data_IF_169913958393
#
_entry.id   IF_169913958393
#
_cell.length_a   1.000
_cell.length_b   1.000
_cell.length_c   1.000
_cell.angle_alpha   90.00
_cell.angle_beta   90.00
_cell.angle_gamma   90.00
#
_symmetry.space_group_name_H-M   'P 1'
#
loop_
_entity.id
_entity.type
_entity.pdbx_description
1 polymer ?
#
# COMPACT_ATOMS: atom_id res chain seq x y z
N UNK A 1 -22.13 20.79 47.03
CA UNK A 1 -20.56 20.77 46.09
C UNK A 1 -21.22 20.36 44.74
N UNK A 2 -21.03 20.73 43.75
CA UNK A 2 -22.17 20.42 42.24
C UNK A 2 -20.88 19.50 41.75
N UNK A 3 -21.21 18.12 41.69
CA UNK A 3 -20.19 17.43 40.60
C UNK A 3 -20.27 17.86 39.13
N UNK A 4 -21.40 18.47 38.66
CA UNK A 4 -21.57 19.16 37.07
C UNK A 4 -20.23 19.72 36.62
N UNK A 5 -19.03 20.43 37.65
CA UNK A 5 -18.49 21.56 36.90
C UNK A 5 -17.06 20.49 36.67
N UNK A 6 -16.92 19.03 37.39
CA UNK A 6 -15.92 18.60 37.01
C UNK A 6 -16.17 17.14 35.58
N UNK A 7 -17.60 17.51 35.16
CA UNK A 7 -17.90 16.61 33.84
C UNK A 7 -17.61 17.66 33.10
N UNK A 8 -18.11 18.89 33.08
CA UNK A 8 -17.78 20.13 31.86
C UNK A 8 -16.10 19.94 31.71
N UNK A 9 -15.34 19.84 32.80
CA UNK A 9 -14.18 19.84 32.84
C UNK A 9 -13.40 19.09 31.94
N UNK A 10 -13.30 17.84 32.35
CA UNK A 10 -13.19 16.36 31.07
C UNK A 10 -13.77 16.60 30.23
N UNK A 11 -15.04 16.56 29.86
CA UNK A 11 -15.43 16.71 28.38
C UNK A 11 -14.69 17.54 27.90
N UNK A 12 -14.53 18.99 28.40
CA UNK A 12 -13.73 19.80 27.62
C UNK A 12 -12.25 19.57 27.26
N UNK A 13 -11.52 18.49 28.02
CA UNK A 13 -10.51 18.92 28.03
C UNK A 13 -10.30 17.31 26.63
N UNK A 14 -10.97 16.48 26.59
CA UNK A 14 -11.03 15.16 25.95
C UNK A 14 -11.62 15.61 24.55
N UNK A 15 -12.50 16.69 23.99
CA UNK A 15 -12.52 17.56 23.06
C UNK A 15 -11.61 17.75 22.57
N UNK A 16 -10.95 18.96 23.52
CA UNK A 16 -9.48 19.64 22.71
C UNK A 16 -8.53 18.34 22.78
N UNK A 17 -8.60 17.67 23.33
CA UNK A 17 -7.61 16.20 22.92
C UNK A 17 -7.81 15.71 21.67
N UNK A 18 -8.77 15.16 21.11
CA UNK A 18 -9.44 14.22 20.30
C UNK A 18 -9.37 15.58 18.61
N UNK A 19 -8.84 17.08 18.86
CA UNK A 19 -9.52 17.76 17.78
C UNK A 19 -7.73 18.37 17.63
N UNK A 20 -6.84 18.16 18.57
CA UNK A 20 -5.34 18.29 18.47
C UNK A 20 -5.05 17.09 17.61
N UNK A 21 -5.49 15.62 18.00
CA UNK A 21 -4.80 14.40 17.53
C UNK A 21 -5.58 14.50 16.36
N UNK A 22 -6.84 14.99 15.60
CA UNK A 22 -7.31 14.88 14.48
C UNK A 22 -6.34 15.79 13.54
N UNK A 23 -6.69 17.29 14.26
CA UNK A 23 -5.14 18.43 13.43
C UNK A 23 -3.35 17.39 13.18
N UNK A 24 -3.49 17.20 14.29
CA UNK A 24 -2.10 16.32 14.01
C UNK A 24 -2.37 15.14 13.04
N UNK A 25 -2.92 14.54 13.11
CA UNK A 25 -3.30 12.98 11.71
C UNK A 25 -3.79 14.07 10.75
N UNK A 26 -4.39 14.97 11.04
CA UNK A 26 -4.79 15.62 9.21
C UNK A 26 -3.46 16.30 8.65
N UNK A 27 -2.27 17.09 9.31
CA UNK A 27 -1.09 17.95 9.04
C UNK A 27 -0.16 16.89 8.65
N UNK A 28 -0.05 15.46 9.22
CA UNK A 28 0.85 14.63 8.42
C UNK A 28 0.11 14.14 7.52
N UNK A 29 -1.28 13.83 7.22
CA UNK A 29 -1.86 13.37 5.97
C UNK A 29 -1.15 13.81 4.93
N UNK A 30 -1.44 15.19 5.16
CA UNK A 30 -1.24 16.24 4.04
C UNK A 30 0.04 16.54 3.61
N UNK A 31 1.17 16.46 4.48
CA UNK A 31 2.51 16.14 4.41
C UNK A 31 3.01 14.77 3.63
N UNK A 32 2.09 13.54 4.34
CA UNK A 32 2.22 12.36 3.64
C UNK A 32 1.93 11.95 2.06
N UNK A 33 0.62 13.08 1.85
CA UNK A 33 0.53 13.46 0.38
C UNK A 33 1.53 14.45 -0.55
N UNK A 34 2.31 15.72 0.03
CA UNK A 34 2.96 16.05 -0.43
C UNK A 34 4.07 15.31 -0.89
N UNK A 35 4.52 14.72 -0.02
CA UNK A 35 5.75 13.78 -0.16
C UNK A 35 5.47 12.79 -1.14
N UNK A 36 3.96 12.48 -1.43
CA UNK A 36 3.97 11.52 -2.37
C UNK A 36 3.76 11.85 -4.00
N UNK A 37 3.67 13.08 -4.00
CA UNK A 37 3.10 14.00 -5.45
C UNK A 37 4.69 14.20 -5.90
N UNK A 38 5.99 14.44 -4.76
CA UNK A 38 7.07 14.53 -5.35
C UNK A 38 8.07 13.48 -5.36
N UNK A 39 7.10 11.80 -5.60
CA UNK A 39 8.32 11.07 -5.45
C UNK A 39 7.85 11.10 -7.01
N UNK A 40 9.42 10.68 -7.75
CA UNK A 40 9.48 11.01 -8.93
C UNK A 40 9.70 8.57 -9.05
N UNK A 41 9.89 8.39 -8.02
CA UNK A 41 9.87 6.83 -7.99
C UNK A 41 9.24 5.92 -6.88
N UNK A 42 8.36 4.37 -7.27
CA UNK A 42 7.73 4.48 -6.26
C UNK A 42 7.61 2.54 -6.26
N UNK A 43 7.93 2.22 -5.16
CA UNK A 43 7.71 0.55 -5.51
C UNK A 43 6.47 -0.10 -3.95
N UNK A 44 5.75 -0.80 -5.04
CA UNK A 44 4.78 -1.33 -4.32
C UNK A 44 5.30 -2.85 -4.11
N UNK A 45 5.15 -3.27 -3.16
CA UNK A 45 5.45 -5.02 -2.41
C UNK A 45 3.93 -5.34 -2.02
N UNK A 46 3.77 -6.51 -2.45
CA UNK A 46 2.69 -7.41 -1.88
C UNK A 46 2.90 -8.37 -1.55
N UNK A 47 2.38 -8.69 -0.99
CA UNK A 47 2.32 -10.87 -0.25
C UNK A 47 1.76 -11.80 -1.54
N UNK A 48 1.09 -11.32 -2.05
CA UNK A 48 0.24 -12.50 -2.65
C UNK A 48 -0.64 -11.53 -4.14
N UNK A 49 0.02 -12.44 -5.55
CA UNK A 49 -0.73 -11.42 -6.65
C UNK A 49 -2.40 -12.02 -6.10
N UNK A 50 -2.68 -10.20 -7.12
CA UNK A 50 -4.04 -10.12 -6.52
C UNK A 50 -4.36 -8.68 -5.44
N UNK A 51 -3.54 -8.75 -4.46
CA UNK A 51 -3.19 -7.55 -3.86
C UNK A 51 -3.21 -6.52 -4.12
N UNK A 52 -3.27 -6.48 -5.41
CA UNK A 52 -2.46 -5.10 -5.96
C UNK A 52 -3.91 -4.21 -6.41
N UNK A 53 -4.63 -5.36 -6.84
CA UNK A 53 -5.70 -4.74 -7.41
C UNK A 53 -6.76 -4.44 -6.75
N UNK A 54 -7.12 -5.62 -5.18
CA UNK A 54 -7.75 -5.33 -4.96
C UNK A 54 -7.55 -4.12 -3.53
N UNK A 55 -6.52 -3.98 -2.91
CA UNK A 55 -5.60 -3.14 -1.99
C UNK A 55 -5.20 -1.70 -2.07
N UNK A 56 -4.08 -2.45 -3.18
CA UNK A 56 -3.39 -0.96 -3.93
C UNK A 56 -3.73 -0.52 -4.96
N UNK A 57 -5.27 -0.75 -5.68
CA UNK A 57 -5.37 -0.11 -7.00
C UNK A 57 -5.42 1.46 -6.69
N UNK A 58 -6.12 2.30 -5.76
CA UNK A 58 -6.24 3.70 -5.33
C UNK A 58 -4.92 4.11 -5.49
N UNK A 59 -3.88 3.71 -4.40
CA UNK A 59 -2.85 4.21 -4.66
C UNK A 59 -1.92 4.00 -5.99
N UNK A 60 -2.17 3.11 -6.48
CA UNK A 60 -0.90 2.65 -7.67
C UNK A 60 -1.83 3.47 -9.07
N UNK A 61 -2.78 3.86 -8.81
CA UNK A 61 -3.49 4.77 -10.05
C UNK A 61 -3.07 6.27 -9.34
N UNK A 62 -3.22 6.77 -8.61
CA UNK A 62 -2.76 7.73 -7.82
C UNK A 62 -1.41 8.38 -8.05
N UNK A 63 0.06 7.07 -7.91
CA UNK A 63 1.02 7.47 -8.38
C UNK A 63 1.12 7.68 -9.81
N UNK A 64 0.46 6.60 -10.63
CA UNK A 64 1.11 6.65 -12.06
C UNK A 64 0.25 8.11 -12.88
N UNK A 65 -1.09 8.54 -12.16
CA UNK A 65 -1.27 10.08 -12.71
C UNK A 65 -0.45 11.31 -11.80
N UNK A 66 0.42 11.03 -10.88
CA UNK A 66 1.20 12.06 -10.87
C UNK A 66 2.51 12.01 -11.52
N UNK A 67 2.70 10.76 -12.93
CA UNK A 67 3.91 10.60 -13.83
C UNK A 67 4.62 10.32 -12.88
N UNK A 68 4.66 9.59 -11.76
CA UNK A 68 5.14 8.45 -10.71
C UNK A 68 6.17 6.99 -11.33
N UNK A 69 7.44 6.91 -11.58
CA UNK A 69 7.65 5.63 -11.89
C UNK A 69 7.46 4.47 -10.74
N UNK A 70 6.50 3.59 -11.54
CA UNK A 70 5.99 2.73 -10.31
C UNK A 70 6.37 1.47 -10.56
N UNK A 71 6.92 0.90 -9.38
CA UNK A 71 7.71 -0.55 -9.75
C UNK A 71 6.47 -1.54 -8.57
N UNK A 72 6.64 -2.80 -9.09
CA UNK A 72 5.66 -3.69 -8.25
C UNK A 72 6.60 -5.53 -7.92
N UNK A 73 6.93 -5.37 -7.05
CA UNK A 73 7.33 -6.82 -6.82
C UNK A 73 6.29 -7.85 -5.47
N UNK A 74 5.83 -8.63 -5.75
CA UNK A 74 5.01 -10.02 -5.33
C UNK A 74 6.23 -11.06 -4.76
N UNK A 75 6.06 -11.10 -3.10
CA UNK A 75 6.87 -11.75 -2.48
C UNK A 75 6.53 -13.28 -2.73
N UNK A 76 5.42 -13.14 -3.26
CA UNK A 76 4.65 -15.21 -3.40
C UNK A 76 3.93 -15.24 -4.87
N UNK A 77 3.64 -16.85 -5.35
CA UNK A 77 3.34 -16.86 -6.55
C UNK A 77 2.29 -17.67 -6.71
N UNK A 78 1.46 -17.52 -4.90
CA UNK A 78 0.29 -18.32 -4.89
C UNK A 78 0.00 -19.30 -5.32
N UNK A 79 1.00 -20.56 -5.23
CA UNK A 79 0.89 -21.67 -5.71
C UNK A 79 -0.08 -22.81 -4.99
N UNK A 80 -0.56 -22.03 -3.92
CA UNK A 80 -1.65 -22.94 -2.97
C UNK A 80 -2.57 -24.36 -3.60
N UNK A 81 -2.79 -23.77 -5.04
CA UNK A 81 -3.72 -24.30 -6.03
C UNK A 81 -3.00 -25.36 -7.17
N UNK A 82 -1.66 -24.89 -6.99
CA UNK A 82 -0.63 -25.42 -7.72
C UNK A 82 -1.00 -24.44 -9.72
N UNK A 83 -2.13 -23.10 -9.34
CA UNK A 83 -2.21 -22.43 -10.24
C UNK A 83 -1.17 -21.06 -10.02
N UNK A 84 0.76 -21.29 -9.59
CA UNK A 84 1.02 -20.24 -9.60
C UNK A 84 1.61 -19.42 -10.80
N UNK A 85 1.83 -20.24 -12.03
CA UNK A 85 2.26 -19.58 -13.29
C UNK A 85 1.04 -19.03 -13.91
N UNK A 86 -0.12 -19.18 -14.10
CA UNK A 86 -1.44 -18.85 -14.51
C UNK A 86 -1.49 -17.32 -13.50
N UNK A 87 -1.54 -17.74 -12.08
CA UNK A 87 -1.25 -16.26 -11.43
C UNK A 87 -0.38 -15.12 -11.74
N UNK A 88 0.74 -15.54 -11.98
CA UNK A 88 1.66 -15.13 -12.36
C UNK A 88 1.83 -13.85 -13.53
N UNK A 89 0.98 -14.67 -14.47
CA UNK A 89 1.14 -14.43 -15.84
C UNK A 89 0.24 -13.27 -15.81
N UNK A 90 -1.17 -13.24 -15.24
CA UNK A 90 -2.27 -12.81 -14.33
C UNK A 90 -1.84 -11.24 -14.06
N UNK A 91 -0.82 -11.48 -13.28
CA UNK A 91 -0.42 -10.36 -12.55
C UNK A 91 0.96 -9.57 -13.50
N UNK A 92 1.67 -9.98 -14.19
CA UNK A 92 2.36 -9.29 -15.30
C UNK A 92 1.17 -8.27 -16.33
N UNK A 93 0.26 -9.30 -16.51
CA UNK A 93 -1.01 -8.53 -17.43
C UNK A 93 -1.47 -7.32 -16.45
N UNK A 94 -1.87 -7.40 -15.56
CA UNK A 94 -2.13 -6.09 -14.77
C UNK A 94 -1.41 -5.23 -14.72
N UNK A 95 -0.22 -5.66 -14.57
CA UNK A 95 0.78 -4.68 -14.61
C UNK A 95 0.98 -3.91 -15.85
N UNK A 96 1.13 -4.31 -16.93
CA UNK A 96 1.67 -4.29 -18.20
C UNK A 96 0.46 -2.94 -18.35
N UNK A 97 -1.45 -3.63 -18.22
CA UNK A 97 -2.50 -3.08 -18.51
C UNK A 97 -2.13 -1.30 -17.86
N UNK A 98 -1.76 -1.11 -16.26
CA UNK A 98 -1.68 -0.03 -15.75
C UNK A 98 -0.01 0.39 -16.32
N UNK A 99 0.76 0.03 -16.87
CA UNK A 99 1.66 0.96 -17.30
C UNK A 99 3.04 1.25 -16.65
N UNK A 100 2.64 0.05 -15.47
CA UNK A 100 3.74 0.18 -14.21
C UNK A 100 5.02 -1.09 -15.07
N UNK A 101 6.17 -0.19 -14.99
CA UNK A 101 7.03 -0.69 -15.83
C UNK A 101 7.62 -1.99 -14.75
N UNK A 102 7.84 -3.10 -15.81
CA UNK A 102 8.50 -4.39 -15.78
C UNK A 102 9.99 -4.39 -15.16
N UNK A 103 10.10 -4.58 -14.29
CA UNK A 103 11.83 -4.48 -13.93
C UNK A 103 12.01 -6.41 -13.99
N UNK A 104 11.57 -6.67 -14.90
CA UNK A 104 11.86 -8.23 -15.01
C UNK A 104 13.31 -8.68 -14.95
N UNK A 105 14.35 -7.99 -15.21
CA UNK A 105 15.71 -8.21 -15.01
C UNK A 105 16.30 -8.46 -13.75
N UNK A 106 15.86 -7.89 -13.19
CA UNK A 106 16.58 -8.37 -11.91
C UNK A 106 16.57 -9.56 -10.57
N UNK A 107 15.15 -10.18 -11.42
CA UNK A 107 15.10 -11.17 -10.42
C UNK A 107 14.02 -12.91 -11.48
N UNK A 108 15.58 -12.63 -12.53
CA UNK A 108 15.36 -13.97 -13.30
C UNK A 108 16.27 -14.99 -12.44
N UNK A 109 17.31 -14.55 -11.95
CA UNK A 109 18.47 -15.26 -11.00
C UNK A 109 17.71 -15.90 -9.32
N UNK A 110 16.81 -15.63 -9.12
CA UNK A 110 16.16 -16.11 -7.89
C UNK A 110 15.15 -17.20 -8.02
N UNK A 111 15.25 -17.80 -8.98
CA UNK A 111 14.49 -19.10 -8.74
C UNK A 111 15.05 -19.83 -7.65
N UNK A 112 14.68 -19.48 -6.46
CA UNK A 112 14.83 -20.79 -4.94
C UNK A 112 13.68 -20.94 -4.89
N UNK A 113 13.58 -22.06 -5.09
CA UNK A 113 11.64 -22.68 -4.14
C UNK A 113 12.04 -24.37 -4.43
N UNK A 114 13.15 -24.58 -2.87
CA UNK A 114 13.07 -26.29 -2.83
C UNK A 114 11.96 -26.87 -3.24
N UNK A 115 11.97 -27.46 -4.17
CA UNK A 115 11.00 -28.82 -4.31
C UNK A 115 10.93 -29.70 -2.73
N UNK A 116 10.39 -29.18 -2.22
CA UNK A 116 9.71 -30.05 -0.93
C UNK A 116 8.80 -29.85 -0.52
N UNK A 117 7.57 -30.80 -0.99
CA UNK A 117 6.47 -31.91 -0.72
C UNK A 117 6.16 -32.45 -1.15
N UNK A 118 6.54 -33.81 -1.71
CA UNK A 118 5.75 -35.19 -1.78
C UNK A 118 4.62 -34.88 -1.10
#
# INVERSE_FOLDING_TARGET
>A
MDTSWYLFAVVSFVTVSLVLHAIVCLLESLARRKRLKNAKKALVVTAHPDDESMFFGPVILGLLQQGCELYLLCLSVGNYYKKGAERKAELHRSCHLLGIKDDTSRNQGRQYYPSTAQ
#
